data_IF_945969426068
#
_entry.id   IF_945969426068
#
_cell.length_a   1.000
_cell.length_b   1.000
_cell.length_c   1.000
_cell.angle_alpha   90.00
_cell.angle_beta   90.00
_cell.angle_gamma   90.00
#
_symmetry.space_group_name_H-M   'P 1'
#
loop_
_entity.id
_entity.type
_entity.pdbx_description
1 polymer ?
#
# COMPACT_ATOMS: atom_id res chain seq x y z
N UNK A 1 8.75 -22.70 20.31
CA UNK A 1 9.02 -21.42 21.13
C UNK A 1 7.73 -20.58 21.23
N UNK A 2 7.35 -19.92 22.11
CA UNK A 2 6.47 -18.68 22.18
C UNK A 2 7.09 -18.08 20.63
N UNK A 3 8.35 -17.19 20.89
CA UNK A 3 9.23 -16.81 19.63
C UNK A 3 8.59 -16.71 18.34
N UNK A 4 9.20 -18.66 18.39
CA UNK A 4 8.76 -18.89 16.95
C UNK A 4 7.21 -19.03 16.21
N UNK A 5 6.43 -19.09 17.21
CA UNK A 5 5.02 -18.89 16.63
C UNK A 5 5.06 -17.61 16.45
N UNK A 6 4.93 -16.18 17.44
CA UNK A 6 4.85 -15.05 17.11
C UNK A 6 5.49 -14.88 15.74
N UNK A 7 6.87 -15.14 15.72
CA UNK A 7 7.24 -14.53 14.06
C UNK A 7 6.45 -14.97 12.88
N UNK A 8 5.85 -16.64 12.86
CA UNK A 8 5.35 -16.87 11.85
C UNK A 8 3.95 -16.63 11.96
N UNK A 9 3.38 -16.09 13.01
CA UNK A 9 2.51 -15.13 12.90
C UNK A 9 2.37 -13.85 12.30
N UNK A 10 3.61 -12.60 12.46
CA UNK A 10 4.00 -11.98 11.66
C UNK A 10 4.42 -12.05 10.42
N UNK A 11 4.89 -12.90 10.10
CA UNK A 11 5.10 -13.45 8.32
C UNK A 11 3.72 -13.83 7.43
N UNK A 12 3.17 -14.56 8.21
CA UNK A 12 1.89 -14.76 7.92
C UNK A 12 0.99 -13.63 7.73
N UNK A 13 0.85 -12.21 8.48
CA UNK A 13 0.43 -11.16 8.21
C UNK A 13 1.12 -10.25 7.05
N UNK A 14 2.14 -10.91 7.22
CA UNK A 14 2.61 -9.42 6.51
C UNK A 14 2.96 -10.14 5.38
N UNK A 15 2.60 -11.28 4.24
CA UNK A 15 2.40 -12.13 2.95
C UNK A 15 1.14 -11.63 3.00
N UNK A 16 0.17 -11.61 3.74
CA UNK A 16 -1.55 -11.62 3.63
C UNK A 16 -2.05 -10.07 3.04
N UNK A 17 -0.93 -9.20 3.66
CA UNK A 17 -1.45 -7.97 3.16
C UNK A 17 -0.44 -7.48 2.20
N UNK A 18 0.70 -7.89 1.73
CA UNK A 18 1.28 -7.81 0.56
C UNK A 18 0.38 -8.05 -0.48
N UNK A 19 -0.41 -9.27 -0.61
CA UNK A 19 -1.40 -10.00 -1.45
C UNK A 19 -2.87 -9.07 -1.39
N UNK A 20 -2.65 -8.34 -0.13
CA UNK A 20 -4.03 -7.79 -0.67
C UNK A 20 -4.19 -6.20 -1.10
N UNK A 21 -2.61 -5.56 -0.81
CA UNK A 21 -2.26 -4.58 -1.42
C UNK A 21 -2.25 -4.44 -2.98
N UNK A 22 -1.74 -5.95 -3.36
CA UNK A 22 -1.25 -6.21 -4.89
C UNK A 22 -2.29 -6.57 -5.84
N UNK A 23 -3.62 -7.12 -5.06
CA UNK A 23 -5.15 -7.36 -5.62
C UNK A 23 -5.75 -6.02 -5.46
N UNK A 24 -5.58 -4.96 -4.76
CA UNK A 24 -6.35 -3.83 -4.84
C UNK A 24 -5.57 -2.94 -5.68
N UNK A 25 -4.32 -2.74 -5.98
CA UNK A 25 -3.31 -1.92 -7.42
C UNK A 25 -4.19 -3.09 -8.38
N UNK A 26 -3.67 -4.03 -8.99
CA UNK A 26 -4.48 -4.37 -10.30
C UNK A 26 -5.87 -4.46 -10.32
N UNK A 27 -6.72 -4.74 -8.96
CA UNK A 27 -8.39 -4.30 -9.60
C UNK A 27 -8.42 -2.47 -10.19
N UNK A 28 -7.58 -2.18 -9.05
CA UNK A 28 -7.39 -0.85 -10.26
C UNK A 28 -7.30 -0.03 -11.65
N UNK A 29 -6.54 -1.08 -11.42
CA UNK A 29 -5.09 -1.32 -13.16
C UNK A 29 -6.51 -1.90 -14.13
N UNK A 30 -7.10 -2.55 -13.94
CA UNK A 30 -8.04 -3.81 -14.93
C UNK A 30 -9.35 -2.39 -14.56
N UNK A 31 -9.72 -1.53 -13.78
CA UNK A 31 -10.79 -0.94 -14.24
C UNK A 31 -10.79 0.46 -15.04
N UNK A 32 -9.11 0.81 -14.70
CA UNK A 32 -8.74 1.81 -15.73
C UNK A 32 -8.79 1.31 -17.36
N UNK A 33 -8.65 -0.05 -17.35
CA UNK A 33 -8.03 -0.61 -18.55
C UNK A 33 -9.38 -0.83 -19.60
N UNK A 34 -10.90 -1.30 -18.49
CA UNK A 34 -12.06 -1.53 -19.18
C UNK A 34 -12.87 -0.22 -19.24
N UNK A 35 -12.22 1.02 -19.38
CA UNK A 35 -13.11 2.08 -19.57
C UNK A 35 -12.27 2.93 -20.10
N UNK A 36 -11.74 2.76 -21.46
CA UNK A 36 -10.80 3.61 -22.10
C UNK A 36 -10.90 5.04 -22.32
N UNK A 37 -12.35 5.42 -21.90
CA UNK A 37 -12.73 7.27 -22.17
C UNK A 37 -13.29 7.33 -20.76
N UNK A 38 -12.76 7.34 -19.83
CA UNK A 38 -13.18 7.78 -18.53
C UNK A 38 -12.35 7.99 -17.59
N UNK A 39 -12.02 9.22 -17.70
CA UNK A 39 -10.92 9.13 -16.50
C UNK A 39 -11.32 9.53 -15.04
N UNK A 40 -10.26 8.33 -14.22
CA UNK A 40 -10.64 8.10 -13.10
C UNK A 40 -9.77 9.38 -12.14
N UNK A 41 -10.24 10.10 -10.90
CA UNK A 41 -9.66 10.15 -10.35
C UNK A 41 -9.48 9.40 -8.99
N UNK A 42 -8.10 8.69 -8.45
CA UNK A 42 -7.91 8.11 -7.24
C UNK A 42 -7.27 8.84 -6.50
N UNK A 43 -7.23 10.25 -6.67
CA UNK A 43 -7.21 10.86 -4.60
C UNK A 43 -8.03 10.33 -4.07
N UNK A 44 -7.60 10.44 -2.76
CA UNK A 44 -8.10 9.73 -1.39
C UNK A 44 -8.76 8.55 -1.55
N UNK A 45 -8.17 7.65 -2.19
CA UNK A 45 -8.20 5.90 -2.34
C UNK A 45 -7.29 5.77 -1.90
N UNK A 46 -7.48 4.26 -1.12
CA UNK A 46 -6.84 3.81 -0.50
C UNK A 46 -7.40 2.58 0.21
N UNK A 47 -6.49 1.11 0.18
CA UNK A 47 -7.29 -0.11 0.68
C UNK A 47 -7.82 -0.32 2.05
N UNK A 48 -7.34 0.08 2.71
CA UNK A 48 -7.91 0.60 4.23
C UNK A 48 -9.03 1.25 4.29
N UNK A 49 -9.59 2.23 3.01
CA UNK A 49 -10.54 3.79 2.88
C UNK A 49 -11.81 2.95 2.81
N UNK A 50 -13.18 3.35 3.00
CA UNK A 50 -14.30 3.07 2.42
C UNK A 50 -15.29 4.35 1.97
N UNK A 51 -16.29 4.13 1.38
CA UNK A 51 -17.12 5.00 0.92
C UNK A 51 -18.22 5.04 2.31
N UNK A 52 -18.90 6.10 3.06
CA UNK A 52 -19.93 6.09 3.89
C UNK A 52 -20.84 7.77 2.94
N UNK A 53 -21.85 7.23 2.74
CA UNK A 53 -22.46 8.56 2.30
C UNK A 53 -21.95 9.92 1.61
N UNK A 54 -21.42 9.00 0.25
CA UNK A 54 -20.83 9.29 -0.81
C UNK A 54 -19.05 10.34 -0.43
N UNK A 55 -18.70 9.88 0.79
CA UNK A 55 -17.31 9.97 1.19
C UNK A 55 -16.18 9.58 1.39
N UNK A 56 -15.21 9.12 1.51
CA UNK A 56 -14.07 7.87 1.09
C UNK A 56 -13.42 8.58 2.34
N UNK A 57 -13.44 7.51 3.67
CA UNK A 57 -12.99 7.76 5.05
C UNK A 57 -11.97 6.46 5.10
N UNK A 58 -11.22 7.09 5.80
CA UNK A 58 -10.11 5.97 7.09
C UNK A 58 -11.30 5.65 7.97
N UNK A 59 -11.54 4.06 8.09
CA UNK A 59 -12.30 3.70 9.53
C UNK A 59 -11.75 3.86 10.71
N UNK A 60 -11.98 4.07 11.57
CA UNK A 60 -11.64 4.12 13.05
C UNK A 60 -10.87 3.22 13.61
N UNK A 61 -10.70 2.05 12.97
CA UNK A 61 -10.12 0.89 13.45
C UNK A 61 -8.90 0.71 12.31
N UNK A 62 -8.89 1.73 11.46
CA UNK A 62 -7.32 1.78 10.40
C UNK A 62 -6.86 2.85 10.22
N UNK A 63 -7.11 3.78 10.95
CA UNK A 63 -6.57 5.14 11.44
C UNK A 63 -5.05 4.66 11.75
N UNK A 64 -4.79 4.18 12.71
CA UNK A 64 -3.13 3.59 12.67
C UNK A 64 -2.45 3.11 12.18
N UNK A 65 -2.93 2.23 11.09
CA UNK A 65 -2.33 1.03 10.29
C UNK A 65 -2.39 1.68 8.90
N UNK A 66 -3.23 2.86 8.35
CA UNK A 66 -2.98 3.78 7.91
C UNK A 66 -2.15 4.82 7.82
N UNK A 67 -1.91 5.16 9.25
CA UNK A 67 -0.70 5.80 9.20
C UNK A 67 0.72 5.19 9.42
N UNK A 68 0.99 4.26 9.72
CA UNK A 68 1.84 3.28 9.73
C UNK A 68 2.32 2.95 8.47
N UNK A 69 1.12 2.73 7.40
CA UNK A 69 1.35 2.90 5.85
C UNK A 69 2.32 4.07 5.03
N UNK A 70 1.24 5.03 5.44
CA UNK A 70 1.82 6.66 4.60
C UNK A 70 3.32 6.72 5.31
N UNK A 71 3.37 6.20 6.45
CA UNK A 71 4.97 6.33 7.23
C UNK A 71 6.20 5.20 6.27
N UNK A 72 5.86 4.43 5.87
CA UNK A 72 6.58 3.23 5.61
C UNK A 72 7.00 3.78 3.85
N UNK A 73 5.23 4.02 3.33
CA UNK A 73 5.82 4.22 2.17
C UNK A 73 7.04 5.45 1.66
N UNK A 74 7.13 6.64 2.53
CA UNK A 74 7.66 7.58 2.52
C UNK A 74 9.25 7.09 2.89
N UNK A 75 9.63 6.44 3.96
CA UNK A 75 10.76 5.29 4.25
C UNK A 75 11.31 4.92 3.03
N UNK A 76 11.17 3.80 2.19
CA UNK A 76 11.01 3.37 1.08
C UNK A 76 11.28 4.82 -0.31
N UNK A 77 10.66 5.53 -0.34
CA UNK A 77 11.30 6.28 -1.75
C UNK A 77 12.69 7.13 -0.72
N UNK A 78 12.32 7.35 0.34
CA UNK A 78 14.06 8.59 0.48
C UNK A 78 15.04 7.86 0.37
N UNK A 79 15.19 6.13 0.72
CA UNK A 79 16.20 5.31 0.04
C UNK A 79 16.70 5.21 -0.55
N UNK A 80 16.16 5.90 -2.36
CA UNK A 80 16.47 5.83 -3.39
C UNK A 80 17.60 6.61 -4.01
N UNK A 81 18.39 7.14 -3.30
CA UNK A 81 19.75 8.26 -3.50
C UNK A 81 21.05 7.90 -3.01
N UNK A 82 21.33 6.19 -3.00
CA UNK A 82 22.72 5.85 -2.61
C UNK A 82 23.31 5.55 -3.90
N UNK A 83 24.02 6.41 -4.47
CA UNK A 83 25.67 6.03 -5.23
C UNK A 83 25.34 5.53 -6.59
N UNK A 84 25.87 6.54 -7.40
CA UNK A 84 26.46 6.48 -8.25
C UNK A 84 27.66 7.23 -8.88
N UNK A 85 28.35 7.46 -8.00
CA UNK A 85 29.91 8.12 -8.47
C UNK A 85 30.47 7.00 -8.46
N UNK A 86 31.64 6.42 -8.79
CA UNK A 86 32.17 6.83 -10.04
C UNK A 86 32.90 5.74 -11.15
N UNK A 87 33.44 5.56 -12.29
CA UNK A 87 34.55 5.39 -12.59
C UNK A 87 34.89 5.54 -14.06
N UNK A 88 35.58 6.91 -14.33
CA UNK A 88 36.00 7.03 -15.73
C UNK A 88 37.07 5.72 -15.95
N UNK A 89 37.60 4.99 -16.91
CA UNK A 89 38.71 4.38 -17.63
C UNK A 89 39.13 4.45 -19.18
#
# INVERSE_FOLDING_TARGET
>A
TRAQLVERIQQLGEGVFKAAQHSWENALAQIKVTNPGLEFTTEGMGMLRKVVDEQIIIPEQYRQMEADEEEDEQEEEDNGEEGHEESDG
#
